data_IF_528818462500
#
_entry.id   IF_528818462500
#
_cell.length_a   1.000
_cell.length_b   1.000
_cell.length_c   1.000
_cell.angle_alpha   90.00
_cell.angle_beta   90.00
_cell.angle_gamma   90.00
#
_symmetry.space_group_name_H-M   'P 1'
#
loop_
_entity.id
_entity.type
_entity.pdbx_description
1 polymer ?
#
# COMPACT_ATOMS: atom_id res chain seq x y z
N UNK A 1 -12.13 19.89 16.54
CA UNK A 1 -11.84 18.21 16.98
C UNK A 1 -11.85 17.88 15.30
N UNK A 2 -10.13 17.44 15.22
CA UNK A 2 -10.27 16.88 14.00
C UNK A 2 -10.42 15.70 14.11
N UNK A 3 -11.63 15.62 12.78
CA UNK A 3 -12.08 14.29 12.72
C UNK A 3 -11.25 12.99 12.63
N UNK A 4 -11.34 12.37 13.44
CA UNK A 4 -10.00 11.10 13.12
C UNK A 4 -11.03 9.88 12.65
N UNK A 5 -10.71 9.43 11.64
CA UNK A 5 -11.41 8.10 10.44
C UNK A 5 -11.08 6.79 11.66
N UNK A 6 -12.58 6.54 11.93
CA UNK A 6 -12.80 5.29 12.58
C UNK A 6 -13.59 4.68 11.78
N UNK A 7 -12.87 3.03 11.57
CA UNK A 7 -13.84 1.96 11.26
C UNK A 7 -13.95 1.64 12.86
N UNK A 8 -15.76 0.93 13.26
CA UNK A 8 -15.74 0.51 14.53
C UNK A 8 -15.54 -1.10 14.95
N UNK A 9 -13.99 -1.30 14.00
CA UNK A 9 -13.36 -2.43 14.38
C UNK A 9 -12.22 -1.93 14.87
N UNK A 10 -11.19 -2.81 15.40
CA UNK A 10 -10.01 -2.64 15.48
C UNK A 10 -9.07 -3.79 14.75
N UNK A 11 -7.92 -3.00 14.46
CA UNK A 11 -6.75 -3.22 13.38
C UNK A 11 -6.86 -5.56 13.57
N UNK A 12 -6.28 -5.66 14.88
CA UNK A 12 -6.46 -6.74 15.30
C UNK A 12 -8.16 -7.86 14.78
N UNK A 13 -9.16 -7.22 15.28
CA UNK A 13 -10.18 -7.92 14.55
C UNK A 13 -10.52 -7.69 12.97
N UNK A 14 -10.12 -6.79 12.38
CA UNK A 14 -9.76 -6.79 10.75
C UNK A 14 -9.20 -8.20 10.42
N UNK A 15 -7.69 -8.05 10.99
CA UNK A 15 -6.57 -8.83 10.51
C UNK A 15 -7.36 -10.23 11.33
N UNK A 16 -7.94 -10.60 11.89
CA UNK A 16 -8.50 -11.70 12.28
C UNK A 16 -9.70 -12.02 11.50
N UNK A 17 -10.52 -11.12 11.08
CA UNK A 17 -11.73 -11.46 10.70
C UNK A 17 -11.56 -11.78 9.09
N UNK A 18 -10.83 -11.13 8.30
CA UNK A 18 -10.31 -11.11 7.37
C UNK A 18 -9.08 -12.02 6.91
N UNK A 19 -8.52 -12.35 7.49
CA UNK A 19 -7.40 -13.25 7.84
C UNK A 19 -6.27 -12.97 6.83
N UNK A 20 -6.20 -11.58 7.51
CA UNK A 20 -4.98 -10.74 6.76
C UNK A 20 -3.45 -11.92 7.37
N UNK A 21 -2.51 -11.79 5.97
CA UNK A 21 -1.06 -12.09 6.44
C UNK A 21 -0.22 -11.30 6.09
N UNK A 22 0.94 -11.07 6.37
CA UNK A 22 2.32 -10.47 6.18
C UNK A 22 2.30 -10.03 5.00
N UNK A 23 2.27 -8.63 3.79
CA UNK A 23 2.40 -8.15 2.62
C UNK A 23 3.85 -8.65 2.48
N UNK A 24 4.44 -8.84 1.41
CA UNK A 24 6.19 -8.78 1.21
C UNK A 24 6.55 -7.37 0.81
N UNK A 25 5.51 -6.36 0.90
CA UNK A 25 5.85 -5.16 0.88
C UNK A 25 5.53 -4.04 2.20
N UNK A 26 5.16 -4.93 3.10
CA UNK A 26 4.61 -4.19 4.31
C UNK A 26 3.28 -4.16 4.60
N UNK A 27 2.69 -4.17 5.66
CA UNK A 27 1.13 -3.83 6.14
C UNK A 27 0.42 -5.19 5.72
N UNK A 28 -0.82 -5.73 5.51
CA UNK A 28 -1.13 -6.94 5.52
C UNK A 28 -2.24 -7.20 4.72
N UNK A 29 -2.23 -8.50 4.02
CA UNK A 29 -2.98 -8.56 2.95
C UNK A 29 -3.46 -9.72 2.93
N UNK A 30 -5.33 -10.14 1.75
CA UNK A 30 -5.42 -11.43 1.71
C UNK A 30 -5.73 -11.39 0.33
N UNK A 31 -5.48 -12.50 -0.60
CA UNK A 31 -6.37 -12.37 -1.79
C UNK A 31 -7.47 -12.73 -2.02
N UNK A 32 -8.89 -12.04 -2.01
CA UNK A 32 -10.30 -12.79 -2.09
C UNK A 32 -10.91 -12.83 -3.05
N UNK A 33 -10.11 -12.98 -4.52
CA UNK A 33 -11.02 -13.03 -5.56
C UNK A 33 -9.40 -12.97 -6.68
N UNK A 34 -9.75 -13.96 -7.62
CA UNK A 34 -9.20 -14.43 -8.86
C UNK A 34 -9.95 -15.17 -9.83
N UNK A 35 -9.35 -14.35 -11.21
CA UNK A 35 -10.57 -14.63 -12.33
C UNK A 35 -9.71 -15.89 -13.09
N UNK A 36 -11.18 -16.25 -14.25
CA UNK A 36 -10.37 -17.48 -15.19
C UNK A 36 -9.11 -16.14 -15.73
N UNK A 37 -8.38 -17.16 -16.51
CA UNK A 37 -6.99 -16.67 -17.42
C UNK A 37 -7.14 -16.09 -18.83
N UNK A 38 -6.44 -14.91 -19.39
CA UNK A 38 -6.61 -14.61 -20.35
C UNK A 38 -5.20 -14.26 -20.80
N UNK A 39 -5.14 -14.16 -22.52
CA UNK A 39 -3.64 -13.89 -22.83
C UNK A 39 -3.32 -11.97 -22.48
N UNK A 40 -2.06 -12.32 -21.45
CA UNK A 40 -2.29 -10.77 -21.26
C UNK A 40 -1.26 -9.87 -21.92
N UNK A 41 -1.16 -8.60 -22.30
CA UNK A 41 -0.59 -7.73 -22.93
C UNK A 41 1.11 -7.22 -22.20
N UNK A 42 0.92 -8.09 -21.14
CA UNK A 42 2.53 -7.66 -20.03
C UNK A 42 3.06 -9.12 -20.15
N UNK A 43 2.73 -10.04 -21.20
CA UNK A 43 3.47 -11.01 -21.19
C UNK A 43 4.41 -11.80 -22.53
N UNK A 44 5.32 -12.31 -22.53
CA UNK A 44 5.57 -12.64 -23.49
C UNK A 44 5.33 -14.32 -23.90
N UNK A 45 5.81 -14.42 -25.27
CA UNK A 45 4.86 -15.90 -25.81
C UNK A 45 3.60 -16.47 -25.04
N UNK A 46 2.60 -16.24 -25.40
CA UNK A 46 1.06 -16.51 -25.16
C UNK A 46 1.05 -16.77 -23.72
N UNK A 47 1.55 -16.34 -22.71
CA UNK A 47 1.61 -16.79 -21.12
C UNK A 47 0.09 -15.55 -20.96
N UNK A 48 -0.70 -16.34 -20.24
CA UNK A 48 -1.74 -15.69 -19.85
C UNK A 48 -1.49 -15.37 -18.19
N UNK A 49 -2.35 -14.23 -17.89
CA UNK A 49 -2.85 -13.75 -16.33
C UNK A 49 -3.84 -13.87 -16.25
N UNK A 50 -4.59 -13.84 -15.09
CA UNK A 50 -5.81 -13.96 -14.85
C UNK A 50 -6.23 -12.58 -15.21
N UNK A 51 -7.79 -12.31 -15.45
CA UNK A 51 -8.35 -10.92 -15.51
C UNK A 51 -8.16 -10.25 -15.04
N UNK A 52 -8.75 -10.35 -13.77
CA UNK A 52 -8.18 -9.61 -12.63
C UNK A 52 -8.05 -10.04 -11.50
N UNK A 53 -7.20 -10.02 -10.21
CA UNK A 53 -7.11 -10.40 -9.10
C UNK A 53 -6.93 -9.43 -7.98
N UNK A 54 -8.11 -9.57 -6.95
CA UNK A 54 -8.45 -8.95 -5.73
C UNK A 54 -8.13 -9.20 -4.48
N UNK A 55 -7.91 -8.18 -3.72
CA UNK A 55 -7.27 -8.18 -2.46
C UNK A 55 -7.67 -7.20 -1.25
N UNK A 56 -7.74 -7.65 -0.25
CA UNK A 56 -7.64 -6.63 0.97
C UNK A 56 -6.64 -6.34 1.40
N UNK A 57 -6.18 -5.05 1.63
CA UNK A 57 -4.74 -4.59 2.36
C UNK A 57 -4.49 -3.38 3.05
N UNK A 58 -4.02 -3.77 4.03
CA UNK A 58 -4.36 -3.23 5.25
C UNK A 58 -2.93 -2.82 5.79
N UNK A 59 -2.76 -1.08 6.34
CA UNK A 59 -1.96 -0.56 6.93
C UNK A 59 -2.53 -0.17 8.16
N UNK A 60 -1.57 -0.43 9.08
CA UNK A 60 -2.03 -0.23 10.64
C UNK A 60 -1.00 0.10 11.67
N UNK A 61 -1.25 1.18 12.25
CA UNK A 61 -0.34 1.32 13.48
C UNK A 61 0.07 0.30 14.20
N UNK A 62 1.43 0.11 14.66
CA UNK A 62 2.32 -0.72 15.75
C UNK A 62 1.24 -0.62 17.00
N UNK A 63 0.71 -1.68 17.53
CA UNK A 63 0.36 -1.92 18.60
C UNK A 63 -0.04 -3.65 18.74
N UNK A 64 -0.46 -3.76 19.95
CA UNK A 64 -0.36 -5.06 20.64
C UNK A 64 -1.08 -6.54 19.75
N UNK A 65 -2.48 -5.67 19.00
CA UNK A 65 -3.04 -6.05 18.48
C UNK A 65 -2.74 -6.46 16.85
N UNK A 66 -1.52 -5.34 16.30
CA UNK A 66 -1.10 -5.22 15.04
C UNK A 66 0.35 -4.98 15.19
N UNK A 67 0.87 -6.24 16.02
CA UNK A 67 2.77 -6.12 15.88
C UNK A 67 3.18 -6.29 14.35
N UNK A 68 4.29 -6.11 14.41
CA UNK A 68 5.29 -6.58 13.15
C UNK A 68 5.48 -7.97 13.26
N UNK A 69 5.89 -8.38 11.64
CA UNK A 69 6.13 -9.87 11.54
C UNK A 69 7.18 -10.52 12.66
N UNK A 70 7.38 -11.46 13.02
CA UNK A 70 8.09 -11.67 13.87
C UNK A 70 8.73 -12.45 13.18
N UNK A 71 10.46 -11.62 14.34
CA UNK A 71 12.06 -12.03 13.81
C UNK A 71 12.08 -13.43 13.18
N UNK A 72 12.11 -14.05 12.15
CA UNK A 72 12.36 -15.11 11.90
C UNK A 72 13.96 -15.51 12.87
N UNK A 73 14.18 -16.14 14.06
CA UNK A 73 15.34 -16.31 14.29
C UNK A 73 15.67 -17.43 13.75
N UNK A 74 16.03 -17.57 12.27
CA UNK A 74 16.97 -18.52 11.29
C UNK A 74 18.13 -17.83 11.17
N UNK A 75 19.18 -19.12 11.47
CA UNK A 75 20.81 -18.56 12.09
C UNK A 75 21.24 -18.86 10.24
N UNK A 76 20.47 -19.05 9.26
CA UNK A 76 20.46 -18.97 7.89
C UNK A 76 21.30 -18.01 7.55
N UNK A 77 22.84 -17.94 6.63
CA UNK A 77 22.95 -16.72 6.09
C UNK A 77 22.16 -16.25 5.27
N UNK A 78 21.56 -16.29 4.60
CA UNK A 78 20.45 -15.53 3.47
C UNK A 78 20.10 -14.35 4.14
N UNK A 79 20.17 -13.66 3.73
CA UNK A 79 19.79 -12.49 3.55
C UNK A 79 18.21 -12.16 3.98
N UNK A 80 17.50 -11.78 5.09
CA UNK A 80 16.18 -11.76 5.33
C UNK A 80 15.77 -10.39 4.31
N UNK A 81 15.12 -11.01 3.20
CA UNK A 81 14.82 -10.07 2.54
C UNK A 81 13.79 -8.84 3.19
N UNK A 82 13.27 -9.19 4.51
CA UNK A 82 12.33 -8.44 5.29
C UNK A 82 13.00 -7.66 6.20
N UNK A 83 13.82 -7.59 6.40
CA UNK A 83 14.74 -6.85 7.63
C UNK A 83 14.30 -5.25 8.03
N UNK A 84 13.53 -4.77 6.97
CA UNK A 84 13.06 -3.50 7.00
C UNK A 84 11.02 -3.43 7.28
N UNK A 85 10.50 -4.62 7.29
CA UNK A 85 8.84 -4.58 7.17
C UNK A 85 8.60 -3.79 8.26
N UNK A 86 7.47 -3.23 7.62
CA UNK A 86 6.33 -2.04 8.98
C UNK A 86 4.87 -2.49 8.07
N UNK A 87 4.32 -2.28 9.50
CA UNK A 87 3.30 -2.38 9.50
C UNK A 87 1.91 -1.44 8.95
N UNK A 88 2.94 -0.02 9.14
CA UNK A 88 2.07 1.17 8.68
C UNK A 88 2.65 1.27 7.14
N UNK A 89 3.71 0.95 6.58
CA UNK A 89 4.60 1.54 5.60
C UNK A 89 4.24 0.34 4.47
N UNK A 90 3.81 0.54 3.03
CA UNK A 90 3.63 -0.22 1.94
C UNK A 90 4.80 0.18 1.16
N UNK A 91 5.83 -0.28 1.22
CA UNK A 91 7.24 -0.05 0.71
C UNK A 91 7.26 0.49 -1.18
N UNK A 92 8.00 1.15 -1.65
CA UNK A 92 7.70 1.37 -3.01
C UNK A 92 8.44 0.29 -3.86
N UNK A 93 7.18 0.33 -5.00
CA UNK A 93 6.53 -1.05 -5.87
C UNK A 93 6.06 -0.30 -7.23
N UNK A 94 5.99 -1.19 -8.33
CA UNK A 94 5.68 -1.04 -9.68
C UNK A 94 5.04 -2.32 -9.83
N UNK A 95 3.65 -2.58 -10.50
CA UNK A 95 3.28 -3.42 -11.33
C UNK A 95 2.83 -2.99 -13.13
N UNK A 96 3.29 -3.75 -14.28
CA UNK A 96 3.18 -3.91 -15.44
C UNK A 96 1.55 -3.55 -15.30
N UNK A 97 0.95 -4.12 -14.64
CA UNK A 97 -1.01 -4.08 -14.92
C UNK A 97 -1.12 -2.94 -14.04
N UNK A 98 -2.32 -2.03 -13.93
CA UNK A 98 -2.87 -0.92 -14.00
C UNK A 98 -3.85 -1.72 -12.19
N UNK A 99 -3.54 -1.27 -11.25
CA UNK A 99 -4.54 -1.39 -10.04
C UNK A 99 -5.30 -0.36 -9.49
N UNK A 100 -6.33 -0.85 -9.33
CA UNK A 100 -7.82 0.08 -8.86
C UNK A 100 -7.59 0.07 -7.34
N UNK A 101 -7.40 0.81 -6.73
CA UNK A 101 -7.59 0.99 -5.36
C UNK A 101 -8.80 1.57 -4.63
N UNK A 102 -10.03 0.91 -3.96
CA UNK A 102 -10.83 1.57 -3.71
C UNK A 102 -11.38 1.28 -2.05
N UNK A 103 -11.18 2.63 -1.21
CA UNK A 103 -11.10 2.72 -0.03
C UNK A 103 -12.27 2.38 0.58
N UNK A 104 -11.56 1.80 2.22
CA UNK A 104 -13.08 1.64 2.85
C UNK A 104 -12.35 2.56 4.36
N UNK A 105 -11.39 3.18 4.70
CA UNK A 105 -11.22 4.26 5.56
C UNK A 105 -9.64 4.68 5.46
N UNK A 106 -9.78 5.89 6.43
CA UNK A 106 -8.85 7.14 6.45
C UNK A 106 -7.92 7.77 5.40
N UNK A 107 -7.45 9.46 5.39
CA UNK A 107 -7.18 9.93 4.25
C UNK A 107 -5.76 10.33 3.76
N UNK A 108 -4.97 10.95 2.88
CA UNK A 108 -3.73 11.38 2.91
C UNK A 108 -3.46 12.44 1.60
N UNK A 109 -2.90 13.24 2.13
CA UNK A 109 -2.68 15.22 1.12
C UNK A 109 -1.79 14.75 -0.30
N UNK A 110 -1.01 15.92 -0.43
CA UNK A 110 -0.74 16.60 -1.84
C UNK A 110 0.74 16.05 -2.55
N UNK A 111 0.48 16.50 -4.14
CA UNK A 111 1.62 16.02 -4.62
C UNK A 111 2.62 17.56 -5.14
N UNK A 112 4.14 16.61 -6.11
CA UNK A 112 4.75 17.49 -6.70
C UNK A 112 4.80 17.47 -7.92
N UNK A 113 5.26 18.47 -8.91
CA UNK A 113 5.29 18.69 -10.49
C UNK A 113 6.85 19.14 -10.47
N UNK A 114 7.10 18.36 -11.86
CA UNK A 114 7.92 18.81 -12.85
C UNK A 114 8.57 20.60 -13.17
N UNK A 115 9.59 20.69 -13.82
CA UNK A 115 9.40 22.19 -14.23
C UNK A 115 8.59 22.64 -15.52
N UNK A 116 7.78 21.54 -16.15
CA UNK A 116 6.48 21.33 -16.89
C UNK A 116 5.56 21.29 -16.39
N UNK A 117 5.20 20.95 -15.17
CA UNK A 117 3.73 20.93 -14.57
C UNK A 117 3.37 19.61 -14.52
N UNK A 118 4.28 18.45 -15.03
CA UNK A 118 3.98 16.87 -15.18
C UNK A 118 3.95 16.38 -13.30
N UNK A 119 3.17 15.50 -13.06
CA UNK A 119 3.18 15.49 -11.67
C UNK A 119 4.26 14.45 -11.66
N UNK A 120 5.29 14.40 -11.42
CA UNK A 120 6.88 13.63 -10.73
C UNK A 120 6.12 12.60 -9.31
N UNK A 121 5.34 13.12 -9.00
CA UNK A 121 4.70 12.34 -7.62
C UNK A 121 3.90 13.11 -7.01
N UNK A 122 2.64 12.48 -7.37
CA UNK A 122 0.82 12.12 -7.18
C UNK A 122 1.20 11.44 -5.43
N UNK A 123 0.62 12.69 -4.60
CA UNK A 123 0.61 12.10 -3.34
C UNK A 123 -0.93 12.14 -3.75
N UNK A 124 -2.28 11.27 -2.98
CA UNK A 124 -3.73 11.17 -3.14
C UNK A 124 -4.21 10.56 -1.65
N UNK A 125 -5.14 11.28 -1.18
CA UNK A 125 -5.36 11.37 0.01
C UNK A 125 -6.84 10.12 -0.23
N UNK A 126 -6.52 8.90 0.17
CA UNK A 126 -7.42 7.82 -0.14
C UNK A 126 -8.59 8.20 1.06
N UNK A 127 -9.77 8.73 0.96
CA UNK A 127 -11.04 9.43 2.10
C UNK A 127 -12.37 9.41 1.64
N UNK A 128 -13.01 9.92 2.88
CA UNK A 128 -14.35 10.27 2.78
C UNK A 128 -14.33 11.93 3.08
N UNK A 129 -13.83 12.51 3.36
CA UNK A 129 -13.64 13.89 3.35
C UNK A 129 -14.01 14.81 2.50
N UNK A 130 -14.76 15.02 1.56
CA UNK A 130 -14.97 15.09 0.38
C UNK A 130 -14.42 16.80 0.44
N UNK A 131 -14.65 17.29 1.42
CA UNK A 131 -14.39 19.21 1.99
C UNK A 131 -12.97 18.81 1.78
N UNK A 132 -12.61 17.99 2.22
CA UNK A 132 -10.59 17.94 1.68
C UNK A 132 -10.09 17.27 0.48
N UNK A 133 -10.67 16.96 -0.22
CA UNK A 133 -10.38 16.57 -1.70
C UNK A 133 -10.02 14.91 -1.37
N UNK A 134 -10.73 14.47 -0.72
CA UNK A 134 -10.54 12.58 -0.47
C UNK A 134 -11.49 11.90 -1.36
N UNK A 135 -10.50 11.19 -2.32
CA UNK A 135 -11.47 10.38 -2.72
C UNK A 135 -10.83 8.67 -2.63
N UNK A 136 -12.61 8.12 -2.93
CA UNK A 136 -12.64 6.73 -2.26
C UNK A 136 -11.89 5.39 -3.32
N UNK A 137 -11.98 6.32 -4.42
CA UNK A 137 -11.26 5.39 -5.36
C UNK A 137 -9.53 5.81 -6.19
N UNK A 138 -9.06 5.19 -6.32
CA UNK A 138 -7.42 5.70 -7.24
C UNK A 138 -7.20 4.66 -7.58
N UNK A 139 -7.26 4.94 -9.69
CA UNK A 139 -6.53 3.89 -10.16
C UNK A 139 -5.17 4.63 -10.38
N UNK A 140 -3.93 3.82 -10.41
CA UNK A 140 -2.64 3.71 -10.29
C UNK A 140 -2.75 2.80 -11.50
N UNK A 141 -2.02 3.76 -13.08
CA UNK A 141 -2.12 3.11 -13.92
C UNK A 141 -0.70 2.32 -14.31
N UNK A 142 -0.41 1.09 -14.83
CA UNK A 142 0.35 0.40 -15.39
C UNK A 142 1.91 1.28 -15.44
N UNK A 143 3.07 0.92 -14.59
CA UNK A 143 4.37 1.48 -15.08
C UNK A 143 4.58 2.80 -13.93
N UNK A 144 3.49 3.17 -13.00
CA UNK A 144 3.75 3.92 -11.97
C UNK A 144 4.51 3.38 -11.15
N UNK A 145 5.39 3.69 -10.33
CA UNK A 145 6.25 3.49 -9.03
C UNK A 145 4.54 3.86 -7.87
N UNK A 146 4.21 3.05 -7.09
CA UNK A 146 3.57 3.09 -5.65
C UNK A 146 4.20 2.94 -4.40
N UNK A 147 3.81 4.06 -3.41
CA UNK A 147 4.36 3.87 -2.11
C UNK A 147 3.15 3.77 -1.19
N UNK A 148 3.23 3.26 0.09
CA UNK A 148 1.75 3.47 0.90
C UNK A 148 2.29 3.95 2.28
N UNK A 149 1.63 4.64 3.08
CA UNK A 149 1.66 4.72 4.31
C UNK A 149 0.50 5.56 5.31
N UNK A 150 0.84 5.34 6.78
CA UNK A 150 -0.51 5.43 7.59
C UNK A 150 0.19 7.25 7.90
N UNK A 151 -0.96 8.60 7.69
CA UNK A 151 -0.92 9.44 8.21
C UNK A 151 0.24 9.63 9.01
N UNK A 152 1.20 11.25 9.38
CA UNK A 152 2.35 11.14 9.97
C UNK A 152 1.31 11.89 11.64
N UNK A 153 0.29 12.33 10.97
CA UNK A 153 -0.42 13.18 12.14
C UNK A 153 -1.24 12.05 12.83
N UNK A 154 -2.08 10.90 12.54
CA UNK A 154 -2.65 9.96 13.20
C UNK A 154 -2.23 8.95 13.59
N UNK A 155 -0.38 8.45 12.90
CA UNK A 155 0.58 8.06 13.64
C UNK A 155 1.43 8.88 14.76
N UNK A 156 1.41 10.01 14.84
CA UNK A 156 1.44 10.96 16.35
C UNK A 156 0.26 10.79 17.34
N UNK A 157 -0.24 10.79 16.76
CA UNK A 157 -1.29 11.00 17.63
C UNK A 157 -1.81 9.66 18.25
N UNK A 158 -1.47 8.35 17.72
CA UNK A 158 -1.68 7.10 18.51
C UNK A 158 -0.16 7.62 19.29
N UNK A 159 0.70 7.66 18.86
CA UNK A 159 2.32 7.54 19.71
C UNK A 159 2.02 8.77 21.01
N UNK A 160 1.34 9.89 20.65
CA UNK A 160 1.35 10.86 22.22
C UNK A 160 -0.28 10.51 22.77
N UNK A 161 -0.99 9.29 22.46
CA UNK A 161 -1.84 8.81 22.96
C UNK A 161 -3.45 9.83 22.88
N UNK A 162 -3.46 10.47 21.89
CA UNK A 162 -4.61 11.49 21.56
C UNK A 162 -5.32 10.86 20.42
N UNK A 163 -4.90 9.45 19.95
CA UNK A 163 -5.67 8.82 19.79
C UNK A 163 -5.56 7.25 19.66
N UNK A 164 -6.66 6.17 19.68
CA UNK A 164 -7.15 5.00 19.81
C UNK A 164 -5.65 4.13 18.50
N UNK A 165 -4.62 4.12 19.03
CA UNK A 165 -3.76 3.37 18.57
C UNK A 165 -3.93 2.37 17.46
N UNK A 166 -5.14 1.18 18.44
CA UNK A 166 -5.17 0.09 17.98
C UNK A 166 -6.67 -0.01 16.94
N UNK A 167 -7.25 0.90 16.44
CA UNK A 167 -8.20 1.85 15.42
C UNK A 167 -7.21 2.78 14.37
N UNK A 168 -6.14 3.42 14.16
CA UNK A 168 -5.07 3.72 13.30
C UNK A 168 -4.68 2.83 11.96
N UNK A 169 -5.45 3.11 11.03
CA UNK A 169 -5.02 2.42 9.95
C UNK A 169 -5.69 2.64 8.81
N UNK A 170 -5.53 2.09 7.47
CA UNK A 170 -6.04 2.02 6.49
C UNK A 170 -6.68 0.68 5.83
N UNK A 171 -7.53 0.21 6.04
CA UNK A 171 -8.53 -0.33 4.68
C UNK A 171 -8.77 -0.16 3.40
N UNK A 172 -8.20 -1.30 2.40
CA UNK A 172 -8.37 -0.71 1.23
C UNK A 172 -8.93 -2.33 0.87
N UNK A 173 -9.61 -1.82 -0.86
CA UNK A 173 -9.46 -2.78 -1.81
C UNK A 173 -8.40 -2.83 -2.79
N UNK A 174 -7.77 -3.62 -3.60
CA UNK A 174 -6.45 -3.08 -4.56
C UNK A 174 -7.41 -4.56 -5.89
N UNK A 175 -7.47 -4.20 -6.83
CA UNK A 175 -8.01 -5.02 -7.75
C UNK A 175 -6.93 -4.91 -8.94
N UNK A 176 -6.10 -5.75 -9.71
CA UNK A 176 -5.20 -5.59 -10.31
C UNK A 176 -5.65 -6.45 -11.54
N UNK A 177 -5.49 -5.38 -12.66
CA UNK A 177 -6.23 -5.87 -14.00
C UNK A 177 -5.03 -5.57 -15.31
N UNK A 178 -4.48 -6.65 -16.15
CA UNK A 178 -4.60 -8.04 -15.61
C UNK A 178 -3.76 -8.38 -14.53
N UNK A 179 -4.63 -9.67 -13.69
CA UNK A 179 -4.08 -9.98 -12.64
C UNK A 179 -2.82 -10.39 -12.27
N UNK A 180 -2.92 -9.94 -10.99
CA UNK A 180 -1.50 -9.56 -10.57
C UNK A 180 -0.46 -11.08 -10.75
N UNK A 181 0.88 -11.23 -11.29
CA UNK A 181 1.46 -11.78 -11.29
C UNK A 181 3.14 -11.50 -10.47
N UNK A 182 4.10 -12.48 -10.06
CA UNK A 182 4.92 -11.66 -9.20
C UNK A 182 6.31 -11.24 -10.79
N UNK A 183 6.42 -12.13 -11.97
CA UNK A 183 6.94 -11.20 -13.08
C UNK A 183 6.80 -9.87 -13.67
N UNK A 184 5.60 -9.38 -13.19
CA UNK A 184 5.48 -8.12 -13.53
C UNK A 184 5.39 -7.46 -12.01
N UNK A 185 5.88 -7.76 -11.01
CA UNK A 185 6.04 -6.96 -9.84
C UNK A 185 7.29 -6.23 -10.11
N UNK A 186 7.88 -5.63 -9.52
CA UNK A 186 9.14 -4.93 -8.98
C UNK A 186 9.18 -3.98 -7.74
N UNK A 187 10.29 -4.51 -6.95
CA UNK A 187 10.14 -4.08 -6.00
C UNK A 187 11.73 -3.22 -5.59
N UNK A 188 11.71 -2.23 -5.12
CA UNK A 188 13.25 -1.74 -5.21
C UNK A 188 14.02 -2.54 -3.96
N UNK A 189 15.20 -2.71 -3.67
CA UNK A 189 15.88 -2.95 -2.84
C UNK A 189 15.53 -2.32 -1.42
N UNK A 190 15.85 -2.58 -0.43
CA UNK A 190 15.57 -2.54 0.78
C UNK A 190 16.28 -1.10 1.41
N UNK A 191 17.24 -0.30 0.76
CA UNK A 191 18.46 0.77 1.46
C UNK A 191 17.85 2.19 1.08
N UNK A 192 16.91 2.43 0.26
CA UNK A 192 16.45 4.14 0.15
C UNK A 192 15.19 4.40 1.26
N UNK A 193 15.61 4.07 2.50
CA UNK A 193 14.34 4.69 2.94
C UNK A 193 14.74 5.90 3.75
N UNK A 194 15.25 7.03 3.18
CA UNK A 194 15.52 8.36 3.30
C UNK A 194 15.87 9.43 2.28
N UNK A 195 16.09 8.78 0.76
CA UNK A 195 17.01 9.39 -0.39
C UNK A 195 15.84 9.53 -1.39
N UNK A 196 14.46 9.48 -1.43
CA UNK A 196 13.01 9.74 -2.19
C UNK A 196 13.63 10.69 -2.86
N UNK A 197 14.53 12.03 -2.62
CA UNK A 197 14.56 13.51 -3.27
C UNK A 197 15.82 13.57 -3.92
N UNK A 198 16.39 12.33 -4.17
CA UNK A 198 17.60 11.93 -5.31
C UNK A 198 17.19 10.91 -6.43
N UNK A 199 16.50 10.38 -6.54
CA UNK A 199 16.61 9.26 -7.77
C UNK A 199 15.71 9.97 -8.60
N UNK A 200 16.71 10.29 -9.69
CA UNK A 200 16.26 10.69 -11.05
C UNK A 200 15.03 11.85 -11.37
N UNK A 201 14.55 12.96 -11.70
CA UNK A 201 13.97 13.45 -12.20
C UNK A 201 12.70 13.04 -13.55
N UNK A 202 12.89 11.59 -13.31
CA UNK A 202 12.00 11.48 -14.66
C UNK A 202 11.29 10.03 -14.23
N UNK A 203 10.94 9.86 -13.08
CA UNK A 203 9.91 8.81 -12.57
C UNK A 203 8.53 9.03 -12.18
N UNK A 204 7.67 8.63 -12.48
CA UNK A 204 6.32 9.11 -11.97
C UNK A 204 6.18 8.16 -10.59
N UNK A 205 5.43 9.09 -9.59
CA UNK A 205 5.63 7.94 -8.44
C UNK A 205 4.36 8.32 -8.04
N UNK A 206 3.24 7.45 -7.50
CA UNK A 206 2.23 7.83 -6.77
C UNK A 206 2.37 7.16 -4.87
N UNK A 207 2.41 8.32 -4.45
CA UNK A 207 1.77 8.09 -2.73
C UNK A 207 0.70 7.75 -2.17
N UNK A 208 0.78 6.21 -2.00
CA UNK A 208 -0.87 6.11 -1.94
C UNK A 208 -1.03 6.14 -0.44
N UNK A 209 -0.77 7.11 0.54
CA UNK A 209 -0.66 7.32 1.85
C UNK A 209 -2.20 6.83 1.99
#
# INVERSE_FOLDING_TARGET
MPQQYYYPQTNEELIRHYKLEPHPEGGYYAVTFVMEKMKSPFASDDEERNIATCIYYLLCHKSPGCPDRPSHTDDSDEPDSFKTWSSDIGVLHLNKSSTMHVHHAAPLGKGLVDETGHPLMKTIVMGDDIAKGEVRQLLVEGGWWKVSEVPEEDREAAENGSADGSRVGALISEVVTPGFHWNDHISEPSQAPRALCRLSARRRVVRKV
#
